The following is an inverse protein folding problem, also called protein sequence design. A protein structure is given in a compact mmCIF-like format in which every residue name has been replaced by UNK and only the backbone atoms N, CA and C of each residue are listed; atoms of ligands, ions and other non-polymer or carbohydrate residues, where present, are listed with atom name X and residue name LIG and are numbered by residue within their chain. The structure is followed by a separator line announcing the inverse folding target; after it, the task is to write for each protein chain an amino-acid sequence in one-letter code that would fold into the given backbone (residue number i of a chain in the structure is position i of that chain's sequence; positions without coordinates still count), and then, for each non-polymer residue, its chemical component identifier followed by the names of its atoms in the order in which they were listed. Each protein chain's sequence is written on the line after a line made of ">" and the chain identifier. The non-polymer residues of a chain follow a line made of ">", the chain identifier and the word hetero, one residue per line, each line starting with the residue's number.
data_IF_906810700426
#
_entry.id   IF_906810700426
#
_cell.length_a   1.000
_cell.length_b   1.000
_cell.length_c   1.000
_cell.angle_alpha   90.00
_cell.angle_beta   90.00
_cell.angle_gamma   90.00
#
_symmetry.space_group_name_H-M   'P 1'
#
loop_
_entity.id
_entity.type
_entity.pdbx_description
1 polymer ?
#
# COMPACT_ATOMS: atom_id res chain seq x y z
N UNK A 1 -14.99 20.73 -81.64
CA UNK A 1 -15.04 21.51 -80.48
C UNK A 1 -14.27 20.92 -79.43
N UNK A 2 -13.58 21.77 -79.22
CA UNK A 2 -12.64 21.41 -77.87
C UNK A 2 -12.69 20.19 -76.65
N UNK A 3 -11.82 19.85 -76.63
CA UNK A 3 -10.54 20.09 -75.66
C UNK A 3 -9.28 18.92 -75.07
N UNK A 4 -7.94 19.24 -75.38
CA UNK A 4 -7.37 18.89 -74.14
C UNK A 4 -6.63 17.46 -73.64
N UNK A 5 -6.35 17.04 -74.05
CA UNK A 5 -4.43 16.97 -73.79
C UNK A 5 -4.44 16.84 -72.49
N UNK A 6 -3.66 15.85 -71.31
CA UNK A 6 -2.20 15.17 -71.43
C UNK A 6 -2.81 14.04 -70.65
N UNK A 7 -2.08 12.78 -70.77
CA UNK A 7 -0.83 12.32 -70.36
C UNK A 7 -0.23 12.09 -69.05
N UNK A 8 -0.43 10.75 -68.59
CA UNK A 8 0.82 10.98 -67.28
C UNK A 8 0.49 9.06 -66.70
N UNK A 9 1.60 8.27 -67.28
CA UNK A 9 2.07 7.04 -67.15
C UNK A 9 2.85 6.95 -65.75
N UNK A 10 1.99 6.06 -64.68
CA UNK A 10 2.98 5.51 -63.57
C UNK A 10 3.16 4.05 -63.57
N UNK A 11 4.13 3.42 -63.66
CA UNK A 11 4.53 1.89 -63.48
C UNK A 11 4.06 1.31 -62.42
N UNK A 12 3.55 -0.17 -62.38
CA UNK A 12 2.92 -0.63 -61.60
C UNK A 12 4.52 -1.86 -61.63
N UNK A 13 5.21 -1.91 -60.53
CA UNK A 13 6.46 -2.58 -60.57
C UNK A 13 6.38 -3.51 -59.61
N UNK A 14 6.77 -4.46 -59.60
CA UNK A 14 6.67 -6.40 -59.07
C UNK A 14 6.83 -6.03 -57.44
N UNK A 15 6.34 -6.41 -56.75
CA UNK A 15 6.76 -7.02 -55.85
C UNK A 15 6.46 -8.60 -55.55
N UNK A 16 7.96 -9.25 -56.17
CA UNK A 16 8.61 -10.41 -55.29
C UNK A 16 9.32 -10.60 -54.14
N UNK A 17 9.50 -11.44 -53.46
CA UNK A 17 10.96 -11.86 -52.94
C UNK A 17 10.38 -11.57 -51.26
N UNK A 18 10.63 -12.80 -50.31
CA UNK A 18 11.85 -12.61 -49.22
C UNK A 18 10.53 -13.11 -47.78
N UNK A 19 10.29 -14.22 -47.50
CA UNK A 19 11.09 -15.15 -47.19
C UNK A 19 11.23 -15.07 -45.43
N UNK A 20 10.35 -15.94 -44.71
CA UNK A 20 10.58 -16.32 -43.33
C UNK A 20 11.47 -16.36 -42.53
N UNK A 21 12.12 -15.73 -41.24
CA UNK A 21 12.87 -16.44 -40.36
C UNK A 21 13.48 -15.19 -39.25
N UNK A 22 12.03 -15.28 -38.36
CA UNK A 22 12.39 -14.43 -36.95
C UNK A 22 12.71 -15.23 -36.30
N UNK A 23 13.87 -15.55 -35.36
CA UNK A 23 14.36 -16.21 -34.61
C UNK A 23 14.06 -15.88 -33.43
N UNK A 24 13.04 -16.50 -32.82
CA UNK A 24 12.02 -16.60 -31.59
C UNK A 24 13.40 -16.50 -30.03
N UNK A 25 14.31 -15.76 -29.91
CA UNK A 25 14.72 -15.24 -28.78
C UNK A 25 13.81 -15.04 -27.76
N UNK A 26 13.58 -16.57 -26.55
CA UNK A 26 13.04 -16.45 -25.32
C UNK A 26 14.28 -15.83 -24.48
N UNK A 27 13.75 -14.47 -24.23
CA UNK A 27 14.39 -13.57 -22.72
C UNK A 27 13.68 -13.84 -21.90
N UNK A 28 13.89 -14.55 -20.99
CA UNK A 28 13.87 -14.55 -19.56
C UNK A 28 13.25 -13.37 -18.85
N UNK A 29 11.76 -13.79 -18.63
CA UNK A 29 10.96 -12.36 -17.94
C UNK A 29 11.44 -12.33 -16.49
N UNK A 30 12.71 -11.28 -16.54
CA UNK A 30 13.06 -11.37 -15.51
C UNK A 30 12.87 -9.79 -15.54
N UNK A 31 11.57 -9.36 -15.14
CA UNK A 31 11.42 -8.08 -14.65
C UNK A 31 9.73 -7.88 -13.53
N UNK A 32 9.97 -8.53 -13.29
CA UNK A 32 9.00 -8.71 -11.83
C UNK A 32 9.44 -8.32 -10.73
N UNK A 33 10.61 -6.93 -10.83
CA UNK A 33 10.78 -6.67 -9.38
C UNK A 33 10.38 -4.95 -9.36
N UNK A 34 9.07 -4.94 -8.67
CA UNK A 34 8.60 -3.45 -7.82
C UNK A 34 8.72 -2.10 -8.60
N UNK A 35 7.74 -2.78 -9.10
CA UNK A 35 6.76 -1.25 -9.18
C UNK A 35 5.75 -1.48 -8.33
N UNK A 36 6.33 -0.95 -6.94
CA UNK A 36 5.87 -0.37 -6.00
C UNK A 36 5.05 1.00 -6.47
N UNK A 37 3.84 1.08 -6.55
CA UNK A 37 3.14 2.25 -7.07
C UNK A 37 3.04 3.37 -6.42
N UNK A 38 3.75 4.22 -5.95
CA UNK A 38 4.03 5.44 -5.00
C UNK A 38 2.50 5.93 -4.08
N UNK A 39 1.24 5.49 -5.22
CA UNK A 39 -0.11 5.60 -4.60
C UNK A 39 -0.08 4.56 -3.62
N UNK A 40 0.11 3.67 -3.66
CA UNK A 40 -0.27 2.42 -2.68
C UNK A 40 0.56 2.33 -1.66
N UNK A 41 1.05 3.40 -1.34
CA UNK A 41 2.04 3.39 -0.13
C UNK A 41 1.43 3.88 0.87
N UNK A 42 1.07 3.92 2.01
CA UNK A 42 0.68 4.19 3.21
C UNK A 42 2.09 5.38 3.99
N UNK A 43 2.15 6.77 4.53
CA UNK A 43 3.15 7.18 5.33
C UNK A 43 2.81 7.44 6.81
N UNK A 44 3.46 7.33 7.90
CA UNK A 44 3.65 7.97 9.04
C UNK A 44 2.94 9.41 9.16
N UNK A 45 3.53 10.21 8.31
CA UNK A 45 2.76 11.60 8.13
C UNK A 45 1.28 11.33 7.54
N UNK A 46 1.27 10.90 6.77
CA UNK A 46 -0.91 10.81 6.61
C UNK A 46 -1.29 9.93 7.42
N UNK A 47 -1.09 9.20 8.31
CA UNK A 47 -1.58 8.83 9.20
C UNK A 47 -1.41 9.61 10.53
N UNK A 48 -0.43 10.50 10.72
CA UNK A 48 -0.61 11.55 11.40
C UNK A 48 -1.52 13.05 11.35
N UNK A 49 -1.59 12.96 10.30
CA UNK A 49 -2.85 13.85 9.70
C UNK A 49 -3.96 13.94 10.29
N UNK A 50 -4.27 13.40 11.74
CA UNK A 50 -5.44 12.90 12.52
C UNK A 50 -6.06 13.86 13.09
N UNK A 51 -7.42 14.24 13.52
CA UNK A 51 -7.65 14.58 14.41
C UNK A 51 -9.17 14.21 15.44
N UNK A 52 -9.26 14.52 16.56
CA UNK A 52 -9.94 14.40 17.74
C UNK A 52 -11.35 14.91 18.33
N UNK A 53 -12.14 14.54 18.41
CA UNK A 53 -13.54 14.91 18.40
C UNK A 53 -14.12 14.12 20.12
N UNK A 54 -14.06 14.87 21.17
CA UNK A 54 -14.84 14.53 22.49
C UNK A 54 -15.90 13.98 22.62
N UNK A 55 -16.98 12.96 22.57
CA UNK A 55 -17.99 12.01 22.38
C UNK A 55 -18.44 11.02 23.78
N UNK A 56 -19.57 11.86 24.01
CA UNK A 56 -20.15 10.85 25.13
C UNK A 56 -20.51 9.43 24.74
N UNK A 57 -19.90 8.71 25.23
CA UNK A 57 -19.86 6.97 24.89
C UNK A 57 -20.46 6.26 26.18
N UNK A 58 -21.78 5.72 26.42
CA UNK A 58 -22.76 4.88 27.20
C UNK A 58 -21.61 4.37 28.44
N UNK A 59 -20.98 3.54 27.63
CA UNK A 59 -19.73 2.80 28.55
C UNK A 59 -18.43 3.16 29.19
N UNK A 60 -18.20 4.23 28.96
CA UNK A 60 -16.82 4.93 28.94
C UNK A 60 -16.93 6.74 29.26
N UNK A 61 -17.97 7.17 29.40
CA UNK A 61 -18.38 8.69 29.36
C UNK A 61 -17.85 9.28 28.27
N UNK A 62 -16.84 10.24 28.69
CA UNK A 62 -16.30 10.92 27.79
C UNK A 62 -14.96 10.44 26.64
N UNK A 63 -15.28 10.25 25.92
CA UNK A 63 -14.02 9.46 24.88
C UNK A 63 -13.59 10.74 23.80
N UNK A 64 -12.40 10.24 23.23
CA UNK A 64 -12.06 11.04 22.11
C UNK A 64 -12.33 10.04 20.99
N UNK A 65 -12.86 10.52 19.88
CA UNK A 65 -12.88 9.43 18.67
C UNK A 65 -12.00 10.43 17.52
N UNK A 66 -11.42 9.34 16.75
CA UNK A 66 -10.54 10.00 15.78
C UNK A 66 -11.55 9.93 15.10
N UNK A 67 -11.01 11.47 13.86
CA UNK A 67 -11.38 12.15 12.34
C UNK A 67 -10.15 11.61 11.73
N UNK A 68 -10.19 10.78 10.84
CA UNK A 68 -8.88 10.49 9.54
C UNK A 68 -9.97 11.73 8.46
N UNK A 69 -7.91 11.96 7.62
CA UNK A 69 -8.23 12.65 7.27
C UNK A 69 -9.14 12.00 5.67
N UNK A 70 -9.64 12.49 4.59
CA UNK A 70 -9.83 12.10 3.37
C UNK A 70 -8.86 11.35 2.97
N UNK A 71 -7.54 11.69 2.63
CA UNK A 71 -6.58 11.02 1.83
C UNK A 71 -6.47 9.37 3.01
N UNK A 72 -6.94 9.21 4.14
CA UNK A 72 -6.45 8.02 4.66
C UNK A 72 -7.55 7.13 4.24
N UNK A 73 -9.45 8.03 4.53
CA UNK A 73 -10.24 7.78 4.03
C UNK A 73 -10.37 6.47 2.83
N UNK A 74 -9.85 7.45 1.28
CA UNK A 74 -9.51 6.73 0.06
C UNK A 74 -8.82 6.23 0.37
N UNK A 75 -7.92 5.38 1.67
CA UNK A 75 -7.08 4.22 1.17
C UNK A 75 -7.64 2.80 1.89
N UNK A 76 -8.92 2.90 2.74
CA UNK A 76 -9.62 1.53 3.04
C UNK A 76 -9.69 0.91 2.33
N UNK A 77 -9.61 0.04 3.16
CA UNK A 77 -10.20 -1.73 1.64
C UNK A 77 -9.49 -2.02 0.54
N UNK A 78 -8.43 -0.91 0.54
CA UNK A 78 -7.23 -0.71 -0.17
C UNK A 78 -6.11 -2.03 0.14
N UNK A 79 -4.94 -2.36 -0.81
CA UNK A 79 -3.74 -2.65 -0.90
C UNK A 79 -2.87 -2.01 -0.31
N UNK A 80 -2.19 -2.08 0.63
CA UNK A 80 -1.06 -0.71 0.88
C UNK A 80 0.24 -1.55 1.26
N UNK A 81 1.31 -0.26 0.83
CA UNK A 81 2.50 -1.08 2.03
C UNK A 81 2.35 -0.06 3.15
N UNK A 82 3.36 0.00 4.16
CA UNK A 82 3.61 0.49 5.11
C UNK A 82 4.83 0.07 5.85
N UNK A 83 5.84 0.62 6.25
CA UNK A 83 7.00 0.56 6.72
C UNK A 83 7.30 0.61 8.63
N UNK A 84 7.69 0.69 9.29
CA UNK A 84 7.42 0.64 10.29
C UNK A 84 8.30 -0.36 11.75
N UNK A 85 8.77 -0.40 12.65
CA UNK A 85 9.57 -0.90 13.50
C UNK A 85 8.06 -1.97 14.43
N UNK A 86 8.74 -3.43 14.59
CA UNK A 86 7.76 -4.39 14.82
C UNK A 86 7.36 -3.81 16.49
N UNK A 87 6.15 -3.80 17.31
CA UNK A 87 6.21 -3.57 18.56
C UNK A 87 5.05 -5.22 19.12
N UNK A 88 5.85 -5.76 20.21
CA UNK A 88 5.09 -6.79 20.44
C UNK A 88 3.85 -6.41 21.35
N UNK A 89 2.46 -6.64 21.32
CA UNK A 89 1.47 -6.36 21.73
C UNK A 89 1.13 -7.31 22.77
N UNK A 90 1.05 -8.80 22.83
CA UNK A 90 1.11 -9.89 23.33
C UNK A 90 2.02 -10.89 22.71
N UNK A 91 2.00 -12.28 23.24
CA UNK A 91 2.55 -13.60 22.97
C UNK A 91 2.35 -14.15 21.66
N UNK A 92 1.36 -13.16 21.20
CA UNK A 92 0.60 -13.70 19.53
C UNK A 92 0.66 -12.55 18.84
N UNK A 93 0.63 -11.71 19.02
CA UNK A 93 0.26 -10.50 18.19
C UNK A 93 1.09 -9.26 18.27
N UNK A 94 2.02 -8.56 16.97
CA UNK A 94 2.34 -7.41 17.07
C UNK A 94 1.66 -6.18 16.24
N UNK A 95 1.87 -5.15 16.64
CA UNK A 95 1.77 -3.52 15.79
C UNK A 95 3.10 -3.69 15.13
N UNK A 96 2.37 -2.53 14.61
CA UNK A 96 3.84 -1.65 13.54
C UNK A 96 3.63 -0.52 13.69
N UNK A 97 4.52 0.50 14.89
CA UNK A 97 4.59 1.36 15.09
C UNK A 97 5.94 2.64 14.11
N UNK A 98 5.23 3.35 14.02
CA UNK A 98 6.42 5.17 13.84
C UNK A 98 8.04 4.42 14.26
N UNK A 99 7.81 3.99 15.57
CA UNK A 99 9.02 4.09 16.18
C UNK A 99 9.61 3.13 16.75
N UNK A 100 10.76 3.26 17.57
CA UNK A 100 11.12 1.94 18.71
C UNK A 100 10.44 2.22 19.69
N UNK A 101 10.47 0.77 20.41
CA UNK A 101 9.63 -0.18 21.31
C UNK A 101 9.57 1.48 22.48
N UNK A 102 10.80 1.49 23.18
CA UNK A 102 10.94 2.58 23.95
C UNK A 102 10.28 4.07 23.95
N UNK A 103 9.96 4.07 22.62
CA UNK A 103 9.04 5.29 22.05
C UNK A 103 8.00 4.90 21.76
N UNK A 104 7.21 4.21 21.50
CA UNK A 104 6.20 3.70 20.85
C UNK A 104 4.80 4.09 21.84
N UNK A 105 3.74 3.80 21.39
CA UNK A 105 2.45 4.60 21.79
C UNK A 105 2.09 3.91 22.77
N UNK A 106 2.41 2.64 23.27
CA UNK A 106 2.53 1.65 24.74
C UNK A 106 3.45 2.37 26.11
N UNK A 107 4.60 2.97 25.52
CA UNK A 107 5.13 3.35 26.35
C UNK A 107 5.07 4.65 26.65
N UNK A 108 3.73 5.41 26.16
CA UNK A 108 3.22 6.69 26.52
C UNK A 108 4.02 7.80 25.66
N UNK A 109 4.84 7.25 24.51
CA UNK A 109 5.76 8.17 24.62
C UNK A 109 5.33 8.68 22.98
N UNK A 110 4.50 8.54 22.18
CA UNK A 110 4.11 8.79 20.79
C UNK A 110 2.23 8.51 20.80
N UNK A 111 1.52 9.12 20.05
CA UNK A 111 -0.12 8.83 20.36
C UNK A 111 -0.61 7.88 19.48
N UNK A 112 -1.71 7.67 19.35
CA UNK A 112 -2.22 6.49 18.80
C UNK A 112 -2.13 6.29 17.32
N UNK A 113 -1.75 7.51 16.87
CA UNK A 113 -1.95 8.00 15.44
C UNK A 113 -0.99 7.05 14.96
N UNK A 114 0.23 6.84 15.76
CA UNK A 114 1.83 6.23 15.98
C UNK A 114 1.95 4.80 15.54
N UNK A 115 0.62 4.03 15.19
CA UNK A 115 0.29 2.70 15.62
C UNK A 115 -0.62 2.20 14.60
N UNK A 116 -0.22 0.67 14.05
CA UNK A 116 -1.23 0.25 13.28
C UNK A 116 -0.97 -1.70 14.06
N UNK A 117 -2.51 -1.78 14.09
CA UNK A 117 -2.83 -3.17 14.47
C UNK A 117 -2.22 -4.44 13.59
N UNK A 118 -1.75 -5.34 14.07
CA UNK A 118 -1.14 -6.32 12.63
C UNK A 118 -1.87 -7.72 12.65
N UNK A 119 -2.67 -7.95 11.44
CA UNK A 119 -3.64 -9.18 11.22
C UNK A 119 -2.75 -10.13 9.96
N UNK A 120 -2.02 -11.22 10.39
CA UNK A 120 -1.35 -12.25 9.43
C UNK A 120 -1.97 -12.44 8.87
N UNK A 121 -1.88 -12.46 7.56
CA UNK A 121 -2.93 -14.06 6.81
C UNK A 121 -2.36 -15.27 7.01
N UNK A 122 -1.49 -15.84 7.14
CA UNK A 122 -0.88 -17.61 7.46
C UNK A 122 -0.07 -17.85 9.08
N UNK A 123 -1.05 -17.37 9.75
CA UNK A 123 -0.71 -16.74 11.70
C UNK A 123 0.48 -16.34 11.63
N UNK A 124 0.75 -16.12 13.42
CA UNK A 124 1.55 -14.83 13.48
C UNK A 124 3.13 -15.65 13.13
N UNK A 125 3.67 -14.83 12.82
CA UNK A 125 5.59 -15.30 12.32
C UNK A 125 6.08 -14.87 13.57
N UNK A 126 7.46 -15.29 13.60
CA UNK A 126 7.88 -14.96 15.19
C UNK A 126 8.80 -13.88 14.73
N UNK A 127 8.54 -12.58 15.06
CA UNK A 127 9.26 -10.87 14.62
C UNK A 127 10.01 -10.91 16.21
N UNK A 128 10.82 -10.12 15.37
CA UNK A 128 11.97 -9.72 16.73
C UNK A 128 11.24 -8.01 16.87
N UNK A 129 11.18 -7.82 18.46
CA UNK A 129 11.09 -6.05 18.61
C UNK A 129 11.82 -5.51 18.19
N UNK A 130 11.41 -4.07 17.75
CA UNK A 130 12.52 -3.24 16.66
C UNK A 130 12.72 -3.52 15.69
N UNK A 131 12.30 -4.61 15.08
CA UNK A 131 13.04 -4.97 13.63
C UNK A 131 11.67 -4.10 12.75
N UNK A 132 12.78 -3.50 11.60
CA UNK A 132 12.49 -2.61 10.54
C UNK A 132 12.12 -3.24 9.51
N UNK A 133 10.62 -3.41 9.54
CA UNK A 133 9.71 -3.72 8.10
C UNK A 133 8.97 -3.37 7.29
N UNK A 134 8.75 -3.68 6.33
CA UNK A 134 7.51 -3.19 5.19
C UNK A 134 6.70 -4.66 5.00
N UNK A 135 5.72 -4.03 5.19
CA UNK A 135 4.15 -4.68 5.06
C UNK A 135 3.25 -4.90 4.13
N UNK A 136 3.04 -5.51 3.21
CA UNK A 136 1.31 -5.47 2.60
C UNK A 136 0.47 -5.90 2.84
N UNK A 137 -0.49 -4.91 3.12
CA UNK A 137 -1.63 -5.51 3.63
C UNK A 137 -3.25 -4.65 2.99
N UNK A 138 -4.10 -4.95 3.18
CA UNK A 138 -5.69 -4.60 3.05
C UNK A 138 -5.74 -3.63 3.92
N UNK A 139 -5.60 -2.19 3.96
CA UNK A 139 -5.72 -0.93 5.36
C UNK A 139 -6.94 -1.25 5.91
N UNK A 140 -7.18 -0.76 6.95
CA UNK A 140 -8.73 -0.65 7.80
C UNK A 140 -8.61 0.57 8.60
N UNK A 141 -8.93 1.56 8.63
CA UNK A 141 -9.55 2.33 9.67
C UNK A 141 -10.82 2.15 10.46
N UNK A 142 -10.79 2.95 11.40
CA UNK A 142 -11.55 2.97 12.26
C UNK A 142 -11.69 4.07 13.22
N UNK A 143 -13.35 5.35 13.41
CA UNK A 143 -13.23 6.27 14.20
C UNK A 143 -14.65 6.29 14.86
N UNK A 144 -15.19 5.34 14.94
CA UNK A 144 -16.22 5.04 15.80
C UNK A 144 -16.44 3.63 16.61
N UNK A 145 -15.52 2.73 16.81
CA UNK A 145 -15.41 1.65 17.61
C UNK A 145 -14.20 1.89 18.82
N UNK A 146 -14.69 2.22 19.74
CA UNK A 146 -13.51 2.46 20.83
C UNK A 146 -12.83 1.12 21.11
N UNK A 147 -13.26 -0.15 21.43
CA UNK A 147 -12.34 -1.14 21.45
C UNK A 147 -11.51 -1.58 20.51
N UNK A 148 -11.54 -0.82 19.26
CA UNK A 148 -10.56 -1.20 18.13
C UNK A 148 -9.75 -0.57 17.75
N UNK A 149 -8.32 -0.26 17.15
CA UNK A 149 -7.45 0.14 16.47
C UNK A 149 -7.87 1.06 15.56
N UNK A 150 -7.30 2.36 15.91
CA UNK A 150 -7.67 3.51 14.35
C UNK A 150 -7.33 2.99 13.21
N UNK A 151 -6.13 2.05 13.18
CA UNK A 151 -5.50 1.93 11.86
C UNK A 151 -5.20 0.28 12.25
N UNK A 152 -5.43 -0.54 11.36
CA UNK A 152 -5.62 -1.94 10.88
C UNK A 152 -5.16 -2.42 9.89
N UNK A 153 -4.40 -3.46 9.51
CA UNK A 153 -3.66 -3.96 8.60
C UNK A 153 -4.08 -5.13 8.53
N UNK A 154 -4.87 -5.99 7.73
CA UNK A 154 -5.67 -7.31 7.44
C UNK A 154 -4.91 -7.78 6.21
N UNK A 155 -4.85 -9.38 6.70
CA UNK A 155 -4.17 -10.08 5.84
C UNK A 155 -2.86 -9.52 5.50
N UNK A 156 -1.46 -9.49 6.47
CA UNK A 156 -0.47 -8.84 6.30
C UNK A 156 0.33 -9.84 6.00
N UNK A 157 1.58 -9.29 5.26
CA UNK A 157 2.64 -10.43 4.65
C UNK A 157 3.59 -9.29 5.10
N UNK A 158 4.88 -9.34 5.42
CA UNK A 158 5.80 -8.88 5.06
C UNK A 158 6.77 -8.91 4.26
N UNK A 159 7.36 -7.90 3.10
CA UNK A 159 7.41 -7.87 1.59
C UNK A 159 9.07 -7.34 1.98
N UNK A 160 9.47 -6.89 3.24
CA UNK A 160 11.07 -6.40 3.46
C UNK A 160 11.75 -6.41 4.90
N UNK A 161 12.75 -6.65 5.10
CA UNK A 161 13.11 -6.74 6.27
C UNK A 161 13.17 -8.32 7.15
N UNK A 162 14.77 -8.02 7.59
CA UNK A 162 15.08 -9.66 7.97
C UNK A 162 15.03 -9.77 9.37
#
# INVERSE_FOLDING_TARGET
>A
MHNKIKLVIVLFSALLFFSFSDKEKSILDSTAISKVVAGDTITWKLLGEIKFNLKKHPKYGEVQFPVVNDKVKLRGKKKVYISGFIVPIDNKSYALSKNVFASCFFCGKSGPESIVGLHFKNGTPKLKTDQYVTIEGTFRYNEDDVDDWIYNLDNAVIVKGD
#
